data_IF_267818050601
#
_entry.id   IF_267818050601
#
_cell.length_a   1.000
_cell.length_b   1.000
_cell.length_c   1.000
_cell.angle_alpha   90.00
_cell.angle_beta   90.00
_cell.angle_gamma   90.00
#
_symmetry.space_group_name_H-M   'P 1'
#
loop_
_entity.id
_entity.type
_entity.pdbx_description
1 polymer ?
#
# COMPACT_ATOMS: atom_id res chain seq x y z
N UNK A 1 -8.59 25.88 7.93
CA UNK A 1 -8.29 26.33 7.23
C UNK A 1 -6.92 25.88 6.26
N UNK A 2 -5.92 26.14 6.84
CA UNK A 2 -4.59 25.66 5.75
C UNK A 2 -4.82 23.86 5.69
N UNK A 3 -5.20 23.27 6.25
CA UNK A 3 -4.87 22.02 6.08
C UNK A 3 -5.93 20.98 5.20
N UNK A 4 -7.02 22.01 4.96
CA UNK A 4 -8.31 21.61 3.54
C UNK A 4 -7.41 22.22 2.48
N UNK A 5 -7.63 23.20 2.23
CA UNK A 5 -6.44 23.56 1.17
C UNK A 5 -5.21 22.98 0.77
N UNK A 6 -4.05 22.59 1.41
CA UNK A 6 -3.30 21.49 0.96
C UNK A 6 -3.60 20.19 1.03
N UNK A 7 -4.63 19.66 1.37
CA UNK A 7 -5.45 18.28 0.63
C UNK A 7 -6.28 18.28 -0.39
N UNK A 8 -6.61 19.52 -0.80
CA UNK A 8 -6.79 19.73 -2.26
C UNK A 8 -5.78 20.22 -3.04
N UNK A 9 -4.65 20.84 -2.80
CA UNK A 9 -3.45 20.41 -3.86
C UNK A 9 -3.25 19.01 -4.28
N UNK A 10 -2.64 18.16 -3.31
CA UNK A 10 -2.11 16.72 -3.64
C UNK A 10 -3.05 16.15 -4.22
N UNK A 11 -4.66 16.00 -4.01
CA UNK A 11 -5.71 15.07 -4.82
C UNK A 11 -5.96 15.90 -6.02
N UNK A 12 -5.28 16.97 -6.65
CA UNK A 12 -4.94 17.28 -7.60
C UNK A 12 -3.83 16.88 -8.64
N UNK A 13 -2.89 16.53 -8.17
CA UNK A 13 -1.19 16.18 -8.57
C UNK A 13 -1.32 14.64 -9.06
N UNK A 14 -2.02 14.07 -8.11
CA UNK A 14 -1.99 12.11 -7.85
C UNK A 14 -3.33 11.74 -8.13
N UNK A 15 -3.18 10.64 -8.70
CA UNK A 15 -4.12 9.07 -8.68
C UNK A 15 -3.28 7.72 -8.09
N UNK A 16 -4.75 7.17 -8.31
CA UNK A 16 -3.86 5.56 -8.24
C UNK A 16 -4.93 4.99 -9.04
N UNK A 17 -4.50 4.27 -9.38
CA UNK A 17 -5.09 3.55 -10.77
C UNK A 17 -4.54 1.59 -10.56
N UNK A 18 -5.54 1.20 -10.87
CA UNK A 18 -5.31 -0.22 -10.89
C UNK A 18 -4.67 -0.64 -12.48
N UNK A 19 -3.62 -2.18 -12.42
CA UNK A 19 -3.56 -2.64 -13.64
C UNK A 19 -5.05 -3.32 -14.49
N UNK A 20 -5.16 -3.39 -15.41
CA UNK A 20 -6.04 -3.80 -16.37
C UNK A 20 -5.72 -5.14 -17.08
N UNK A 21 -4.54 -5.83 -16.71
CA UNK A 21 -3.64 -6.90 -17.51
C UNK A 21 -2.80 -7.19 -16.30
N UNK A 22 -1.76 -8.58 -16.43
CA UNK A 22 -0.81 -8.73 -16.18
C UNK A 22 -0.07 -8.21 -16.60
N UNK A 23 -0.05 -7.50 -17.92
CA UNK A 23 1.23 -6.92 -19.08
C UNK A 23 1.23 -5.31 -18.76
N UNK A 24 0.22 -5.21 -18.03
CA UNK A 24 0.45 -3.56 -17.38
C UNK A 24 1.76 -3.42 -16.20
N UNK A 25 1.87 -4.66 -15.02
CA UNK A 25 2.51 -4.86 -14.25
C UNK A 25 3.88 -5.43 -14.58
N UNK A 26 4.06 -6.34 -16.00
CA UNK A 26 5.15 -6.24 -16.37
C UNK A 26 5.76 -5.17 -16.82
N UNK A 27 5.09 -4.08 -17.59
CA UNK A 27 5.43 -2.99 -18.28
C UNK A 27 5.93 -1.73 -16.96
N UNK A 28 5.05 -1.96 -15.64
CA UNK A 28 5.84 -1.21 -14.72
C UNK A 28 6.71 -1.59 -14.42
N UNK A 29 7.22 -2.86 -14.06
CA UNK A 29 8.37 -3.72 -13.34
C UNK A 29 9.53 -3.24 -14.30
N UNK A 30 9.51 -3.16 -15.59
CA UNK A 30 10.76 -2.83 -16.58
C UNK A 30 10.75 -1.44 -16.96
N UNK A 31 10.04 -1.05 -16.87
CA UNK A 31 9.95 0.76 -16.50
C UNK A 31 10.99 1.23 -15.98
N UNK A 32 10.64 0.99 -13.94
CA UNK A 32 10.90 1.42 -13.19
C UNK A 32 12.01 0.57 -12.63
N UNK A 33 12.35 -0.46 -13.16
CA UNK A 33 13.95 -1.10 -13.30
C UNK A 33 13.70 -1.89 -11.70
N UNK A 34 12.51 -2.29 -11.27
CA UNK A 34 12.21 -2.62 -9.72
C UNK A 34 11.30 -4.56 -10.50
N UNK A 35 11.82 -5.27 -8.99
CA UNK A 35 11.40 -6.41 -8.80
C UNK A 35 9.47 -6.63 -8.89
N UNK A 36 8.73 -6.27 -8.86
CA UNK A 36 7.34 -6.16 -8.65
C UNK A 36 6.79 -7.18 -10.07
N UNK A 37 7.84 -7.74 -11.20
CA UNK A 37 7.81 -8.16 -12.39
C UNK A 37 8.94 -9.42 -12.45
N UNK A 38 9.62 -9.90 -11.55
CA UNK A 38 10.50 -10.77 -11.67
C UNK A 38 10.46 -11.55 -10.61
N UNK A 39 9.53 -11.47 -9.42
CA UNK A 39 9.13 -12.80 -8.28
C UNK A 39 7.27 -13.12 -8.82
N UNK A 40 7.44 -14.37 -8.55
CA UNK A 40 5.97 -14.54 -8.76
C UNK A 40 5.08 -14.55 -7.58
N UNK A 41 6.10 -14.37 -6.23
CA UNK A 41 5.63 -13.67 -5.25
C UNK A 41 4.59 -12.84 -5.11
N UNK A 42 4.12 -11.70 -5.70
CA UNK A 42 3.34 -10.48 -6.07
C UNK A 42 2.25 -11.28 -6.69
N UNK A 43 2.14 -12.30 -7.45
CA UNK A 43 1.14 -12.65 -8.47
C UNK A 43 0.68 -13.76 -7.41
N UNK A 44 1.01 -14.42 -6.68
CA UNK A 44 0.49 -16.02 -5.83
C UNK A 44 -0.42 -14.73 -4.69
N UNK A 45 0.08 -13.78 -4.22
CA UNK A 45 -0.78 -12.32 -3.68
C UNK A 45 -1.85 -12.32 -3.75
N UNK A 46 -1.81 -11.77 -5.13
CA UNK A 46 -2.85 -11.11 -5.93
C UNK A 46 -3.96 -12.58 -6.05
N UNK A 47 -3.83 -13.57 -6.48
CA UNK A 47 -4.21 -14.60 -6.56
C UNK A 47 -5.36 -15.25 -5.29
N UNK A 48 -4.38 -15.24 -4.12
CA UNK A 48 -4.80 -15.61 -3.13
C UNK A 48 -5.75 -14.01 -2.30
N UNK A 49 -5.48 -13.29 -2.64
CA UNK A 49 -6.76 -11.70 -2.49
C UNK A 49 -5.68 -11.58 -1.24
N UNK A 50 -4.78 -11.62 -1.10
CA UNK A 50 -3.78 -11.03 -0.20
C UNK A 50 -3.51 -9.72 0.03
N UNK A 51 -3.14 -9.04 -1.40
CA UNK A 51 -2.32 -8.23 -1.75
C UNK A 51 -2.69 -7.91 -3.25
N UNK A 52 -2.60 -6.42 -3.29
CA UNK A 52 -3.10 -5.92 -5.01
C UNK A 52 -1.67 -5.20 -5.41
N UNK A 53 -1.23 -4.89 -6.55
CA UNK A 53 -0.11 -3.69 -7.38
C UNK A 53 -1.27 -3.10 -7.70
N UNK A 54 -0.96 -1.75 -7.37
CA UNK A 54 -2.00 -0.63 -7.79
C UNK A 54 -0.31 0.30 -8.41
N UNK A 55 -1.20 0.95 -9.15
CA UNK A 55 -0.04 2.39 -9.58
C UNK A 55 -0.47 3.41 -8.96
N UNK A 56 0.32 4.31 -8.43
CA UNK A 56 0.13 5.89 -8.47
C UNK A 56 0.78 6.57 -9.67
N UNK A 57 0.30 7.80 -9.92
CA UNK A 57 0.21 8.57 -11.30
C UNK A 57 0.09 9.68 -10.77
N UNK A 58 0.84 10.68 -11.45
CA UNK A 58 1.16 12.18 -11.72
C UNK A 58 -0.18 12.47 -12.80
N UNK A 59 -1.20 13.23 -12.33
CA UNK A 59 -2.34 13.18 -12.86
C UNK A 59 -2.07 13.98 -14.58
N UNK A 60 -0.90 15.30 -14.28
CA UNK A 60 -0.60 15.34 -15.97
C UNK A 60 0.31 14.63 -16.90
N UNK A 61 0.75 13.21 -16.27
CA UNK A 61 1.42 12.50 -16.97
C UNK A 61 0.71 10.86 -16.35
N UNK A 62 -0.62 10.40 -16.72
CA UNK A 62 -0.60 9.34 -16.54
C UNK A 62 -0.57 8.10 -16.90
N UNK A 63 0.30 8.05 -18.06
CA UNK A 63 0.80 7.15 -18.49
C UNK A 63 2.32 6.78 -18.16
N UNK A 64 2.89 7.44 -17.60
CA UNK A 64 4.24 7.50 -17.36
C UNK A 64 4.22 6.90 -15.83
N UNK A 65 4.95 5.79 -15.57
CA UNK A 65 5.18 5.01 -14.58
C UNK A 65 5.63 5.85 -13.18
N UNK A 66 5.11 5.86 -12.32
CA UNK A 66 5.80 6.80 -11.16
C UNK A 66 6.22 6.21 -9.88
N UNK A 67 5.41 5.53 -9.06
CA UNK A 67 5.15 4.56 -7.79
C UNK A 67 3.93 3.69 -8.72
N UNK A 68 5.06 2.19 -7.98
CA UNK A 68 3.98 1.07 -7.87
C UNK A 68 4.13 0.70 -6.39
N UNK A 69 2.83 0.13 -5.97
CA UNK A 69 1.95 0.14 -4.81
C UNK A 69 2.10 -1.37 -4.51
N UNK A 70 2.20 -2.05 -3.23
CA UNK A 70 1.81 -2.89 -2.56
C UNK A 70 0.60 -2.84 -1.77
N UNK A 71 -0.81 -3.23 -2.27
CA UNK A 71 -2.28 -2.68 -1.01
C UNK A 71 -2.68 -3.65 -0.80
N UNK A 72 -3.60 -4.11 0.62
CA UNK A 72 -3.66 -5.17 1.03
C UNK A 72 -4.94 -4.45 1.14
N UNK A 73 -6.48 -5.52 1.25
CA UNK A 73 -7.76 -5.06 0.91
C UNK A 73 -8.48 -4.11 1.58
N UNK A 74 -7.99 -3.52 2.54
CA UNK A 74 -8.55 -2.19 3.53
C UNK A 74 -7.95 -0.84 3.34
N UNK A 75 -6.81 -1.13 1.87
CA UNK A 75 -6.04 0.46 1.67
C UNK A 75 -4.59 0.48 2.23
N UNK A 76 -4.24 -0.68 3.22
CA UNK A 76 -2.87 -0.45 3.98
C UNK A 76 -1.89 -0.72 2.80
N UNK A 77 -1.16 0.34 2.78
CA UNK A 77 0.25 -0.18 1.66
C UNK A 77 1.37 -0.82 2.86
N UNK A 78 1.29 -1.73 1.49
CA UNK A 78 3.18 -2.68 2.30
C UNK A 78 3.89 -2.10 1.74
N UNK A 79 4.19 -1.75 0.55
CA UNK A 79 5.21 -0.84 -0.12
C UNK A 79 4.79 0.31 -1.22
N UNK A 80 5.75 1.01 -1.18
CA UNK A 80 5.64 1.99 -2.45
C UNK A 80 7.37 2.35 -2.73
N UNK A 81 7.38 2.27 -3.90
CA UNK A 81 8.41 1.95 -4.48
C UNK A 81 8.70 2.83 -5.84
N UNK A 82 9.68 3.68 -6.18
CA UNK A 82 9.61 4.29 -7.81
C UNK A 82 10.52 3.72 -8.33
N UNK A 83 11.59 4.20 -9.55
CA UNK A 83 12.48 4.08 -10.21
C UNK A 83 13.41 3.06 -8.83
N UNK A 84 13.93 1.65 -9.54
CA UNK A 84 15.09 0.81 -9.01
C UNK A 84 14.93 0.89 -7.63
N UNK A 85 13.91 0.64 -7.20
CA UNK A 85 12.94 0.48 -5.66
C UNK A 85 13.41 1.48 -4.71
N UNK A 86 13.51 2.60 -5.29
CA UNK A 86 13.54 3.86 -4.43
C UNK A 86 12.09 4.55 -4.23
N UNK A 87 12.77 5.58 -3.20
CA UNK A 87 11.88 6.46 -3.21
C UNK A 87 12.57 8.32 -3.61
N UNK A 88 11.64 8.88 -4.24
CA UNK A 88 12.12 10.04 -4.46
C UNK A 88 11.59 11.19 -3.37
N UNK A 89 12.49 12.46 -3.65
CA UNK A 89 12.28 13.94 -3.06
C UNK A 89 11.22 13.91 -2.98
N UNK A 90 10.05 13.48 -3.69
CA UNK A 90 8.76 13.83 -3.15
C UNK A 90 7.73 13.18 -2.06
N UNK A 91 8.22 12.13 -1.63
CA UNK A 91 7.87 11.14 -1.08
C UNK A 91 7.11 11.66 0.29
N UNK A 92 7.48 13.02 1.04
CA UNK A 92 6.77 13.37 1.90
C UNK A 92 4.95 14.00 1.43
N UNK A 93 5.33 14.21 -0.42
CA UNK A 93 4.12 15.17 -1.03
C UNK A 93 3.00 13.47 -1.04
N UNK A 94 3.68 12.57 -1.88
CA UNK A 94 3.35 11.64 -2.40
C UNK A 94 2.08 10.43 -0.76
N UNK A 95 3.33 10.25 0.16
CA UNK A 95 2.46 10.08 1.26
C UNK A 95 1.41 10.63 2.12
N UNK A 96 1.17 11.79 2.04
CA UNK A 96 0.64 12.62 2.29
C UNK A 96 -0.93 12.68 1.22
N UNK A 97 -0.40 12.07 0.26
CA UNK A 97 -1.75 11.88 -0.67
C UNK A 97 -2.33 10.27 -0.53
N UNK A 98 -1.21 9.63 -0.48
CA UNK A 98 -1.70 8.31 0.00
C UNK A 98 -2.60 8.10 0.84
N UNK A 99 -2.00 9.13 2.54
CA UNK A 99 -3.06 9.20 3.53
C UNK A 99 -4.44 9.66 3.60
N UNK A 100 -5.00 10.39 2.33
CA UNK A 100 -5.50 10.84 2.31
C UNK A 100 -6.89 9.64 1.24
N UNK A 101 -6.03 9.22 0.40
CA UNK A 101 -6.62 7.76 -0.28
C UNK A 101 -7.11 6.77 0.36
N UNK A 102 -5.95 6.44 1.69
CA UNK A 102 -6.65 5.36 2.34
C UNK A 102 -7.64 5.52 2.93
N UNK A 103 -7.98 7.12 3.87
CA UNK A 103 -8.93 7.62 4.20
C UNK A 103 -10.18 7.28 3.34
N UNK A 104 -10.50 7.50 2.18
CA UNK A 104 -11.31 7.17 1.08
C UNK A 104 -11.67 5.72 0.83
N UNK A 105 -10.73 5.23 0.72
CA UNK A 105 -10.98 3.57 0.90
C UNK A 105 -11.46 2.68 1.83
N UNK A 106 -11.17 3.48 2.77
CA UNK A 106 -11.56 2.53 4.63
C UNK A 106 -13.64 3.37 4.47
N UNK A 107 -13.97 4.47 3.77
CA UNK A 107 -15.04 4.27 3.98
C UNK A 107 -16.22 3.87 3.10
N UNK A 108 -15.57 3.10 2.33
CA UNK A 108 -16.29 1.91 1.43
C UNK A 108 -15.95 0.76 1.54
N UNK A 109 -15.36 0.26 2.70
CA UNK A 109 -14.89 -0.93 3.14
C UNK A 109 -16.20 -1.97 3.34
N UNK A 110 -16.66 -2.98 2.92
CA UNK A 110 -17.50 -4.02 2.99
C UNK A 110 -17.35 -5.12 4.46
N UNK A 111 -17.81 -5.80 4.96
CA UNK A 111 -17.51 -6.85 6.09
C UNK A 111 -16.76 -8.07 5.58
N UNK A 112 -16.78 -8.44 3.75
CA UNK A 112 -15.99 -8.85 3.36
C UNK A 112 -14.86 -8.67 2.94
N UNK A 113 -14.31 -7.13 3.14
CA UNK A 113 -12.95 -6.47 2.88
C UNK A 113 -12.58 -6.62 4.17
N UNK A 114 -13.38 -6.27 5.42
CA UNK A 114 -12.83 -6.20 6.49
C UNK A 114 -12.27 -7.57 7.06
N UNK A 115 -12.79 -8.76 6.60
CA UNK A 115 -12.33 -10.61 7.16
C UNK A 115 -11.37 -10.37 6.26
N UNK A 116 -11.10 -10.18 4.87
CA UNK A 116 -10.37 -10.55 4.17
C UNK A 116 -8.65 -9.97 4.50
N UNK A 117 -8.99 -8.23 5.37
CA UNK A 117 -8.12 -7.58 5.66
C UNK A 117 -7.17 -8.23 6.29
N UNK A 118 -8.09 -8.77 7.61
CA UNK A 118 -7.66 -9.32 8.84
C UNK A 118 -7.03 -10.68 8.67
N UNK A 119 -6.90 -11.47 7.27
CA UNK A 119 -6.35 -12.40 6.83
C UNK A 119 -4.71 -12.10 6.60
N UNK A 120 -4.99 -11.25 5.34
CA UNK A 120 -3.81 -10.45 5.10
C UNK A 120 -3.23 -10.03 5.83
N UNK A 121 -3.46 -9.07 7.10
CA UNK A 121 -2.09 -8.69 8.45
C UNK A 121 -1.64 -9.68 8.98
N UNK A 122 -2.77 -10.91 8.88
CA UNK A 122 -1.83 -11.99 9.86
C UNK A 122 -0.30 -12.75 8.76
N UNK A 123 -0.62 -12.97 7.75
CA UNK A 123 0.16 -13.29 6.17
C UNK A 123 1.31 -12.54 6.64
N UNK A 124 1.24 -10.69 6.56
CA UNK A 124 2.09 -10.29 6.38
C UNK A 124 3.10 -10.24 7.88
N UNK A 125 2.21 -10.21 8.90
CA UNK A 125 3.06 -10.29 10.20
C UNK A 125 3.98 -11.32 10.07
N UNK A 126 3.22 -12.90 9.72
CA UNK A 126 3.93 -14.03 9.67
C UNK A 126 5.16 -13.57 8.82
N UNK A 127 4.75 -13.55 7.62
CA UNK A 127 6.42 -13.38 6.49
C UNK A 127 7.26 -11.75 7.17
N UNK A 128 6.56 -11.01 7.64
CA UNK A 128 7.94 -9.92 8.44
C UNK A 128 8.79 -10.66 9.56
N UNK A 129 7.77 -11.52 10.32
CA UNK A 129 8.37 -12.56 11.47
C UNK A 129 9.23 -13.22 10.61
N UNK A 130 9.15 -14.22 10.01
CA UNK A 130 9.96 -15.15 9.30
C UNK A 130 11.04 -13.93 8.62
N UNK A 131 11.30 -13.27 8.00
CA UNK A 131 12.56 -12.76 7.15
C UNK A 131 13.20 -12.16 8.74
N UNK A 132 12.41 -11.49 9.32
CA UNK A 132 13.54 -11.27 10.95
C UNK A 132 14.26 -12.29 11.78
N UNK A 133 13.44 -13.50 11.65
CA UNK A 133 13.70 -14.28 12.07
C UNK A 133 15.68 -15.16 11.24
N UNK A 134 15.12 -15.16 10.22
CA UNK A 134 16.27 -15.57 9.28
C UNK A 134 16.80 -14.59 9.19
N UNK A 135 17.11 -13.54 9.46
CA UNK A 135 18.09 -12.30 9.55
C UNK A 135 18.26 -11.23 8.07
N UNK A 136 17.38 -11.51 7.33
CA UNK A 136 17.70 -11.35 5.98
C UNK A 136 17.93 -10.15 6.08
N UNK A 137 19.20 -10.11 4.81
CA UNK A 137 19.99 -8.22 4.62
C UNK A 137 20.47 -8.16 3.22
N UNK A 138 20.06 -7.05 3.03
CA UNK A 138 19.48 -6.30 1.37
C UNK A 138 20.85 -6.27 1.33
N UNK A 139 21.60 -7.27 0.36
CA UNK A 139 23.00 -7.45 -0.49
C UNK A 139 23.09 -6.16 -1.63
N UNK A 140 22.18 -5.27 -2.17
CA UNK A 140 22.68 -4.50 -2.51
C UNK A 140 22.09 -3.10 -2.94
N UNK A 141 22.44 -2.06 -3.65
CA UNK A 141 22.22 -0.39 -3.80
C UNK A 141 22.16 0.05 -2.49
N UNK A 142 21.20 1.23 -2.07
CA UNK A 142 21.22 1.97 -1.50
C UNK A 142 20.70 1.65 0.02
N UNK A 143 20.22 0.21 0.68
CA UNK A 143 19.89 -0.10 1.36
C UNK A 143 20.85 -1.14 1.73
N UNK A 144 22.25 -1.68 1.14
CA UNK A 144 22.82 -2.57 1.35
C UNK A 144 23.21 -2.56 2.65
N UNK A 145 23.35 -4.12 3.45
CA UNK A 145 23.74 -4.41 4.70
C UNK A 145 22.80 -3.90 5.84
N UNK A 146 21.57 -3.32 5.29
CA UNK A 146 20.09 -3.08 6.34
C UNK A 146 19.40 -4.35 6.33
N UNK A 147 18.57 -4.58 7.23
CA UNK A 147 17.62 -5.77 7.76
C UNK A 147 16.36 -5.44 6.47
N UNK A 148 15.92 -6.26 5.82
CA UNK A 148 14.72 -6.27 5.29
C UNK A 148 13.56 -5.81 5.74
N UNK A 149 13.78 -6.62 6.93
CA UNK A 149 12.19 -6.03 7.96
C UNK A 149 12.55 -5.19 8.35
N UNK A 150 12.83 -4.47 8.66
CA UNK A 150 12.93 -3.16 9.26
C UNK A 150 12.85 -2.10 8.36
N UNK A 151 13.43 -2.43 6.79
CA UNK A 151 12.88 -1.54 5.73
C UNK A 151 11.39 -1.69 5.27
N UNK A 152 11.11 -3.30 5.26
CA UNK A 152 9.68 -3.19 5.52
C UNK A 152 8.87 -2.12 6.54
N UNK A 153 9.01 -2.44 6.89
CA UNK A 153 8.10 -2.08 8.31
C UNK A 153 8.61 -0.50 8.11
N UNK A 154 9.64 0.07 8.04
CA UNK A 154 9.11 1.45 7.48
C UNK A 154 8.26 1.86 6.31
N UNK A 155 8.31 1.39 5.65
CA UNK A 155 7.82 1.47 4.26
C UNK A 155 6.20 1.40 4.04
N UNK A 156 6.21 0.48 5.41
CA UNK A 156 4.56 0.31 5.71
C UNK A 156 3.70 1.62 6.09
N UNK A 157 2.55 1.96 5.76
CA UNK A 157 1.27 2.72 5.74
C UNK A 157 0.27 1.73 6.41
N UNK A 158 0.46 1.28 7.65
CA UNK A 158 -0.82 0.80 8.21
C UNK A 158 -1.68 1.44 8.62
N UNK A 159 -3.28 0.62 8.55
CA UNK A 159 -4.25 1.66 8.94
C UNK A 159 -4.40 1.54 10.34
N UNK A 160 -4.41 2.29 11.62
CA UNK A 160 -5.25 1.41 12.84
C UNK A 160 -6.94 1.01 12.49
N UNK A 161 -6.62 0.04 13.37
CA UNK A 161 -7.41 -1.16 13.63
C UNK A 161 -8.99 0.14 14.21
N UNK A 162 -9.86 0.59 13.45
CA UNK A 162 -10.91 0.70 14.64
C UNK A 162 -11.47 -0.24 15.23
N UNK A 163 -11.43 0.18 16.73
CA UNK A 163 -11.58 -0.56 17.51
C UNK A 163 -13.05 -0.63 17.11
N UNK A 164 -13.91 -2.33 17.45
CA UNK A 164 -15.27 -2.75 17.03
C UNK A 164 -16.20 -1.61 18.62
N UNK A 165 -15.58 -0.29 18.84
CA UNK A 165 -16.47 -0.02 20.31
C UNK A 165 -17.37 0.74 19.60
N UNK A 166 -18.65 0.93 19.44
CA UNK A 166 -19.69 1.28 19.48
C UNK A 166 -21.24 1.35 19.25
N UNK A 167 -21.11 -0.06 18.83
CA UNK A 167 -22.97 -0.36 18.40
C UNK A 167 -23.49 -0.47 19.94
N UNK A 168 -23.28 0.71 20.67
CA UNK A 168 -24.43 1.06 21.74
C UNK A 168 -26.03 0.14 20.77
N UNK A 169 -26.49 -0.41 21.41
CA UNK A 169 -27.69 -0.62 21.01
C UNK A 169 -28.82 0.16 21.40
N UNK A 170 -29.74 1.05 20.72
CA UNK A 170 -30.88 1.39 21.13
C UNK A 170 -31.58 0.74 22.64
N UNK A 171 -31.48 1.46 23.50
CA UNK A 171 -32.04 1.41 24.55
C UNK A 171 -33.74 1.07 24.30
N UNK A 172 -34.69 0.42 23.87
CA UNK A 172 -35.82 0.16 24.02
C UNK A 172 -36.66 0.86 25.29
N UNK A 173 -36.64 2.59 25.18
CA UNK A 173 -37.68 2.67 26.19
C UNK A 173 -39.13 2.25 26.11
N UNK A 174 -39.46 1.09 26.80
CA UNK A 174 -40.98 0.52 26.88
C UNK A 174 -41.54 1.53 27.86
N UNK A 175 -43.11 2.68 26.80
CA UNK A 175 -43.61 3.22 27.62
C UNK A 175 -44.97 2.52 28.51
#
# INVERSE_FOLDING_TARGET
ALSSAASDVYKRQYQVIAPKSIDDILYEGDTLHHCVNKTDTYFDRIVSKESYILFLREKENPKVPFYTLEVEPDGTIRQKRAEFNRQNKDIDKVTSFLTLWQKEIQKRLTQKDRKSTEESRKLRQQNYQEIRDKHVVVHGGTFAGELLADLLEKDLMDLPMESAENEESPTEIAA
#
